data_IF_978441797083
#
_entry.id   IF_978441797083
#
_cell.length_a   1.000
_cell.length_b   1.000
_cell.length_c   1.000
_cell.angle_alpha   90.00
_cell.angle_beta   90.00
_cell.angle_gamma   90.00
#
_symmetry.space_group_name_H-M   'P 1'
#
loop_
_entity.id
_entity.type
_entity.pdbx_description
1 polymer ?
#
# COMPACT_ATOMS: atom_id res chain seq x y z
N UNK A 1 4.65 17.92 -18.36
CA UNK A 1 3.86 18.36 -16.99
C UNK A 1 2.56 19.43 -17.43
N UNK A 2 1.73 18.95 -18.44
CA UNK A 2 0.76 20.17 -19.17
C UNK A 2 -0.86 19.30 -18.85
N UNK A 3 -0.85 17.75 -18.60
CA UNK A 3 -2.33 17.50 -19.03
C UNK A 3 -3.29 17.75 -17.80
N UNK A 4 -2.03 18.09 -16.61
CA UNK A 4 -3.28 18.05 -15.13
C UNK A 4 -3.51 19.49 -14.76
N UNK A 5 -2.77 20.44 -15.79
CA UNK A 5 -2.76 21.82 -14.77
C UNK A 5 -4.15 22.57 -14.69
N UNK A 6 -5.31 22.09 -15.79
CA UNK A 6 -6.44 22.84 -16.07
C UNK A 6 -7.23 22.00 -14.85
N UNK A 7 -7.23 20.79 -14.22
CA UNK A 7 -7.95 20.10 -12.80
C UNK A 7 -7.65 20.54 -11.72
N UNK A 8 -5.75 21.09 -11.39
CA UNK A 8 -5.49 21.68 -10.67
C UNK A 8 -6.07 23.35 -10.03
N UNK A 9 -6.39 23.77 -11.50
CA UNK A 9 -6.63 24.95 -11.14
C UNK A 9 -8.28 25.28 -10.53
N UNK A 10 -9.02 24.00 -11.06
CA UNK A 10 -10.55 24.04 -10.54
C UNK A 10 -10.72 23.70 -9.40
N UNK A 11 -9.98 22.75 -9.05
CA UNK A 11 -9.90 22.39 -7.17
C UNK A 11 -9.12 23.17 -6.43
N UNK A 12 -8.07 24.12 -6.97
CA UNK A 12 -7.47 25.24 -5.98
C UNK A 12 -9.01 26.25 -6.20
N UNK A 13 -9.53 26.41 -7.17
CA UNK A 13 -10.57 27.66 -7.15
C UNK A 13 -11.82 27.33 -6.35
N UNK A 14 -12.37 26.00 -6.25
CA UNK A 14 -12.85 25.15 -5.19
C UNK A 14 -12.71 25.03 -3.84
N UNK A 15 -11.37 25.20 -3.47
CA UNK A 15 -10.89 25.02 -2.20
C UNK A 15 -11.17 24.22 -1.70
N UNK A 16 -11.05 22.77 -2.44
CA UNK A 16 -11.01 21.55 -2.52
C UNK A 16 -9.98 20.78 -1.05
N UNK A 17 -10.61 20.24 -0.21
CA UNK A 17 -9.40 19.38 0.91
C UNK A 17 -9.59 18.39 0.19
N UNK A 18 -7.71 18.18 0.16
CA UNK A 18 -7.41 16.90 -0.49
C UNK A 18 -7.23 15.88 -0.05
N UNK A 19 -7.88 15.91 1.70
CA UNK A 19 -8.73 14.54 1.93
C UNK A 19 -9.54 14.30 1.43
N UNK A 20 -10.31 14.84 0.90
CA UNK A 20 -11.55 14.13 0.08
C UNK A 20 -11.73 12.85 -1.19
N UNK A 21 -10.53 13.36 -1.94
CA UNK A 21 -10.43 12.16 -2.64
C UNK A 21 -9.60 10.95 -1.47
N UNK A 22 -9.18 11.26 -0.33
CA UNK A 22 -8.28 9.82 0.14
C UNK A 22 -9.37 9.52 0.45
N UNK A 23 -10.72 9.80 0.92
CA UNK A 23 -12.03 9.67 1.55
C UNK A 23 -12.70 9.05 0.59
N UNK A 24 -13.07 9.75 -0.43
CA UNK A 24 -13.81 9.00 -1.69
C UNK A 24 -12.68 7.43 -2.42
N UNK A 25 -11.83 7.39 -2.75
CA UNK A 25 -10.86 6.62 -2.80
C UNK A 25 -11.33 5.05 -1.67
N UNK A 26 -10.83 5.66 -0.20
CA UNK A 26 -11.56 4.41 0.73
C UNK A 26 -12.49 3.93 0.35
N UNK A 27 -13.82 5.02 0.09
CA UNK A 27 -15.10 4.59 -0.27
C UNK A 27 -15.28 3.41 -1.27
N UNK A 28 -14.37 3.72 -2.73
CA UNK A 28 -14.36 2.81 -3.98
C UNK A 28 -13.82 1.52 -3.82
N UNK A 29 -12.90 1.52 -2.27
CA UNK A 29 -12.23 0.69 -2.04
C UNK A 29 -12.80 -0.15 -0.72
N UNK A 30 -13.72 0.26 -0.57
CA UNK A 30 -15.02 -0.52 0.50
C UNK A 30 -16.17 -1.30 -0.86
N UNK A 31 -16.76 -0.45 -1.88
CA UNK A 31 -17.46 -0.92 -2.83
C UNK A 31 -16.69 -1.98 -3.53
N UNK A 32 -15.47 -1.85 -3.86
CA UNK A 32 -14.67 -2.88 -4.75
C UNK A 32 -15.00 -4.65 -3.78
N UNK A 33 -14.52 -4.08 -2.63
CA UNK A 33 -14.54 -5.62 -1.08
C UNK A 33 -15.53 -6.03 -1.11
N UNK A 34 -17.01 -5.61 -1.69
CA UNK A 34 -17.95 -5.74 -1.43
C UNK A 34 -18.31 -6.73 -3.01
N UNK A 35 -17.66 -6.33 -4.13
CA UNK A 35 -17.96 -6.85 -5.23
C UNK A 35 -16.74 -8.17 -5.05
N UNK A 36 -15.82 -8.30 -4.82
CA UNK A 36 -14.98 -9.07 -4.76
C UNK A 36 -15.73 -10.16 -3.54
N UNK A 37 -16.09 -9.75 -2.56
CA UNK A 37 -16.98 -10.88 -1.69
C UNK A 37 -18.24 -11.50 -2.08
N UNK A 38 -19.17 -10.87 -3.36
CA UNK A 38 -19.78 -11.11 -3.78
C UNK A 38 -19.71 -12.45 -4.94
N UNK A 39 -18.27 -12.14 -5.74
CA UNK A 39 -17.42 -13.13 -6.53
C UNK A 39 -17.53 -12.32 -7.76
N UNK A 40 -18.02 -11.05 -7.76
CA UNK A 40 -17.83 -9.98 -9.16
C UNK A 40 -16.06 -9.74 -9.28
N UNK A 41 -15.13 -10.69 -9.46
CA UNK A 41 -13.88 -10.50 -9.42
C UNK A 41 -13.43 -9.27 -9.84
N UNK A 42 -13.84 -8.97 -11.86
CA UNK A 42 -13.71 -8.22 -12.31
C UNK A 42 -13.89 -6.60 -12.41
N UNK A 43 -15.15 -6.51 -11.64
CA UNK A 43 -15.64 -5.11 -11.05
C UNK A 43 -14.79 -4.81 -9.73
N UNK A 44 -14.77 -5.48 -8.94
CA UNK A 44 -14.00 -5.82 -7.58
C UNK A 44 -12.03 -5.30 -8.12
N UNK A 45 -12.06 -6.37 -8.66
CA UNK A 45 -10.53 -5.57 -9.46
C UNK A 45 -10.52 -4.51 -10.39
N UNK A 46 -11.28 -4.06 -11.38
CA UNK A 46 -11.27 -2.65 -11.54
C UNK A 46 -11.59 -1.59 -10.48
N UNK A 47 -12.58 -1.54 -9.97
CA UNK A 47 -12.70 -0.58 -8.68
C UNK A 47 -11.77 -0.57 -7.58
N UNK A 48 -10.89 -1.28 -7.45
CA UNK A 48 -9.56 -1.79 -6.78
C UNK A 48 -8.48 -0.65 -7.39
N UNK A 49 -8.21 -1.00 -8.71
CA UNK A 49 -7.74 0.09 -9.71
C UNK A 49 -7.91 1.73 -9.68
N UNK A 50 -9.27 1.51 -9.90
CA UNK A 50 -9.66 2.93 -9.12
C UNK A 50 -9.72 4.07 -8.30
N UNK A 51 -9.71 2.97 -7.26
CA UNK A 51 -9.15 3.69 -5.85
C UNK A 51 -7.67 4.15 -5.29
N UNK A 52 -7.01 3.00 -6.16
CA UNK A 52 -5.57 3.57 -6.07
C UNK A 52 -5.27 4.66 -7.29
N UNK A 53 -6.03 5.05 -8.43
CA UNK A 53 -5.49 6.40 -8.78
C UNK A 53 -6.20 7.41 -8.27
N UNK A 54 -7.04 7.13 -7.42
CA UNK A 54 -7.71 8.46 -6.60
C UNK A 54 -6.55 8.92 -5.12
N UNK A 55 -5.87 7.91 -4.53
CA UNK A 55 -4.32 8.21 -3.93
C UNK A 55 -3.72 8.69 -4.60
N UNK A 56 -2.78 8.62 -6.10
CA UNK A 56 -2.43 8.83 -6.64
C UNK A 56 -2.82 10.31 -6.80
N UNK A 57 -4.34 10.69 -7.13
CA UNK A 57 -4.35 11.76 -7.13
C UNK A 57 -4.01 12.65 -6.20
N UNK A 58 -5.08 12.06 -5.00
CA UNK A 58 -4.52 13.00 -3.11
C UNK A 58 -3.06 13.82 -2.91
N UNK A 59 -2.12 12.92 -3.19
CA UNK A 59 -1.18 13.53 -3.12
C UNK A 59 -0.52 14.16 -4.19
N UNK A 60 -0.74 14.31 -5.56
CA UNK A 60 -0.36 15.45 -6.32
C UNK A 60 -0.71 16.72 -6.39
N UNK A 61 -2.27 16.76 -5.39
CA UNK A 61 -2.97 17.80 -5.18
C UNK A 61 -2.67 18.21 -4.48
N UNK A 62 -2.49 17.57 -3.00
CA UNK A 62 -1.94 18.05 -1.65
C UNK A 62 -0.73 18.85 -2.42
N UNK A 63 0.36 18.19 -3.10
CA UNK A 63 1.14 18.62 -3.68
C UNK A 63 1.73 19.84 -4.55
N UNK A 64 0.48 20.13 -4.95
CA UNK A 64 0.53 21.03 -6.51
C UNK A 64 -0.31 22.26 -5.46
N UNK A 65 -1.09 22.11 -5.02
CA UNK A 65 -1.87 23.12 -3.82
C UNK A 65 -0.62 23.62 -2.60
N UNK A 66 -0.34 23.33 -2.41
CA UNK A 66 0.74 23.37 -1.08
C UNK A 66 0.00 23.06 0.13
N UNK A 67 -0.91 22.07 0.46
CA UNK A 67 -1.58 22.29 1.20
C UNK A 67 -1.60 20.60 2.24
N UNK A 68 0.20 20.64 2.07
CA UNK A 68 0.65 19.32 2.86
C UNK A 68 0.52 19.85 4.61
N UNK A 69 -0.09 18.77 4.99
CA UNK A 69 -0.29 18.66 6.52
C UNK A 69 0.00 16.87 7.05
N UNK A 70 0.63 17.48 8.19
CA UNK A 70 1.17 16.17 8.49
C UNK A 70 0.20 15.60 9.02
N UNK A 71 -1.21 16.07 9.62
CA UNK A 71 -2.19 15.38 9.78
C UNK A 71 -2.73 14.47 8.32
N UNK A 72 -2.69 15.34 7.21
CA UNK A 72 -3.47 14.53 6.25
C UNK A 72 -2.58 13.44 5.65
N UNK A 73 -1.35 13.70 5.69
CA UNK A 73 -0.37 12.30 5.60
C UNK A 73 -0.26 11.42 6.48
N UNK A 74 -1.13 11.39 7.96
CA UNK A 74 -1.33 10.54 8.92
C UNK A 74 -2.79 9.50 8.22
N UNK A 75 -3.21 10.91 7.90
CA UNK A 75 -5.25 10.38 7.37
C UNK A 75 -5.23 9.57 6.31
N UNK A 76 -4.00 10.04 4.99
CA UNK A 76 -3.75 9.26 3.69
C UNK A 76 -3.27 8.24 4.08
N UNK A 77 -2.01 7.89 4.96
CA UNK A 77 -1.56 6.84 5.37
C UNK A 77 -2.51 5.55 6.04
N UNK A 78 -3.61 5.60 7.03
CA UNK A 78 -4.70 5.78 8.09
C UNK A 78 -5.51 4.72 6.89
N UNK A 79 -5.94 5.74 6.06
CA UNK A 79 -7.22 4.79 4.80
C UNK A 79 -6.80 4.23 4.17
N UNK A 80 -5.22 3.80 3.64
CA UNK A 80 -4.90 3.13 2.84
C UNK A 80 -4.45 1.71 3.39
N UNK A 81 -4.36 1.89 5.00
CA UNK A 81 -4.30 0.52 5.41
C UNK A 81 -5.64 -0.24 6.06
N UNK A 82 -6.89 0.76 5.80
CA UNK A 82 -7.72 0.36 6.01
C UNK A 82 -8.36 -0.47 5.05
N UNK A 83 -8.26 0.27 3.72
CA UNK A 83 -8.50 -0.22 2.59
C UNK A 83 -7.70 -1.34 2.19
N UNK A 84 -6.85 -1.49 2.58
CA UNK A 84 -6.00 -2.98 2.37
C UNK A 84 -6.91 -4.04 2.81
N UNK A 85 -6.88 -3.39 4.35
CA UNK A 85 -7.56 -4.84 5.12
C UNK A 85 -8.88 -5.17 4.54
N UNK A 86 -10.00 -4.48 4.08
CA UNK A 86 -11.39 -4.21 3.77
C UNK A 86 -11.51 -4.84 2.36
N UNK A 87 -10.46 -4.68 1.51
CA UNK A 87 -10.21 -5.57 0.08
C UNK A 87 -9.84 -7.02 -0.01
N UNK A 88 -8.82 -7.25 1.12
CA UNK A 88 -8.27 -8.20 1.59
C UNK A 88 -9.00 -9.25 2.24
N UNK A 89 -10.18 -8.90 3.24
CA UNK A 89 -11.14 -9.46 3.65
C UNK A 89 -12.62 -9.72 2.86
N UNK A 90 -12.50 -8.97 1.76
CA UNK A 90 -13.87 -9.56 0.73
C UNK A 90 -12.62 -10.49 -0.09
N UNK A 91 -11.90 -10.04 -0.68
CA UNK A 91 -11.05 -11.78 -1.23
C UNK A 91 -11.48 -12.64 -0.24
N UNK A 92 -10.72 -12.95 0.93
CA UNK A 92 -10.87 -14.05 1.51
C UNK A 92 -11.82 -14.73 1.95
N UNK A 93 -13.02 -13.49 1.74
CA UNK A 93 -14.33 -14.09 2.22
C UNK A 93 -15.42 -14.60 0.97
N UNK A 94 -15.51 -14.38 -0.28
CA UNK A 94 -15.09 -14.66 -1.71
C UNK A 94 -14.41 -16.55 -1.61
N UNK A 95 -13.01 -16.57 -1.28
CA UNK A 95 -12.49 -18.02 -1.46
C UNK A 95 -13.12 -19.05 -0.45
N UNK A 96 -13.41 -18.38 0.74
CA UNK A 96 -14.19 -19.24 1.97
C UNK A 96 -15.35 -20.01 1.50
N UNK A 97 -16.29 -18.93 0.45
CA UNK A 97 -17.43 -19.11 0.22
C UNK A 97 -17.52 -20.30 -0.86
N UNK A 98 -16.63 -20.21 -1.78
CA UNK A 98 -16.37 -21.05 -2.79
C UNK A 98 -15.30 -22.19 -2.64
N UNK A 99 -15.11 -22.31 -1.18
CA UNK A 99 -14.84 -23.57 -0.38
C UNK A 99 -13.09 -24.09 -1.08
N UNK A 100 -12.34 -22.57 -1.48
CA UNK A 100 -10.94 -22.87 -1.65
C UNK A 100 -10.21 -22.27 -0.80
N UNK A 101 -10.34 -23.23 -0.09
CA UNK A 101 -9.50 -23.14 1.73
C UNK A 101 -7.95 -22.74 1.89
N UNK A 102 -7.08 -23.18 0.47
CA UNK A 102 -5.92 -22.65 0.66
C UNK A 102 -5.42 -21.03 -0.29
N UNK A 103 -6.41 -21.16 -0.99
CA UNK A 103 -6.36 -19.51 -1.19
C UNK A 103 -7.13 -18.35 -0.43
N UNK A 104 -7.83 -18.59 0.41
CA UNK A 104 -8.66 -18.02 1.72
C UNK A 104 -7.25 -17.89 2.68
N UNK A 105 -6.47 -18.75 2.72
CA UNK A 105 -5.40 -19.05 3.94
C UNK A 105 -4.10 -17.45 3.33
N UNK A 106 -4.12 -18.01 2.06
CA UNK A 106 -3.36 -16.72 1.30
C UNK A 106 -4.00 -15.87 1.29
N UNK A 107 -4.50 -15.07 0.71
CA UNK A 107 -5.43 -14.02 1.10
C UNK A 107 -5.26 -13.09 2.97
N UNK A 108 -5.79 -13.78 3.70
CA UNK A 108 -4.58 -14.24 5.24
C UNK A 108 -3.73 -13.67 5.48
N UNK A 109 -2.43 -14.40 4.84
CA UNK A 109 -1.35 -14.04 5.21
C UNK A 109 -1.09 -13.02 3.87
N UNK A 110 -1.14 -12.93 2.85
CA UNK A 110 -1.51 -11.23 2.07
C UNK A 110 -1.60 -10.08 2.92
N UNK A 111 -3.06 -10.33 3.77
CA UNK A 111 -3.11 -9.17 4.65
C UNK A 111 -2.46 -9.11 5.42
N UNK A 112 -1.35 -10.14 6.79
CA UNK A 112 -0.42 -9.65 7.40
C UNK A 112 1.08 -9.65 6.50
N UNK A 113 1.28 -9.76 5.62
CA UNK A 113 2.54 -9.39 5.12
C UNK A 113 2.11 -7.73 4.47
N UNK A 114 0.90 -7.43 3.70
CA UNK A 114 0.90 -5.85 3.63
C UNK A 114 0.64 -5.26 4.81
N UNK A 115 0.39 -5.59 5.79
CA UNK A 115 0.45 -4.52 6.62
C UNK A 115 1.98 -4.67 7.61
N UNK A 116 2.48 -5.79 8.01
CA UNK A 116 3.98 -5.57 8.01
C UNK A 116 5.18 -4.71 7.25
N UNK A 117 4.47 -5.06 5.59
CA UNK A 117 5.25 -4.02 5.09
C UNK A 117 4.85 -2.14 4.98
N UNK A 118 4.02 -2.18 5.19
CA UNK A 118 3.89 -0.30 5.87
C UNK A 118 4.50 -0.25 7.48
N UNK A 119 4.14 -0.88 8.12
CA UNK A 119 4.61 -0.70 9.61
C UNK A 119 5.75 -0.48 9.85
N UNK A 120 6.68 -1.81 9.19
CA UNK A 120 8.32 -1.81 9.45
C UNK A 120 8.86 -0.70 9.22
N UNK A 121 8.49 -0.04 7.93
CA UNK A 121 8.65 1.21 6.82
C UNK A 121 8.13 2.46 8.06
N UNK A 122 7.18 2.39 8.50
CA UNK A 122 6.43 3.64 9.39
C UNK A 122 7.01 3.72 10.49
N UNK A 123 7.62 2.35 11.60
CA UNK A 123 8.38 2.30 12.53
C UNK A 123 9.92 2.90 11.87
N UNK A 124 10.51 2.35 11.44
CA UNK A 124 12.10 2.77 10.69
C UNK A 124 11.90 3.54 10.58
N UNK A 125 11.00 4.53 10.29
CA UNK A 125 11.34 6.02 9.26
C UNK A 125 11.17 6.86 10.60
N UNK A 126 10.25 6.00 11.81
CA UNK A 126 9.91 7.21 13.20
C UNK A 126 11.44 6.75 14.17
N UNK A 127 11.74 6.15 14.01
CA UNK A 127 13.03 5.71 14.39
C UNK A 127 14.88 6.46 13.69
N UNK A 128 14.34 7.48 12.63
CA UNK A 128 15.15 8.30 12.04
C UNK A 128 16.34 6.85 11.18
N UNK A 129 15.41 6.44 10.59
CA UNK A 129 15.90 5.17 9.78
C UNK A 129 15.11 5.38 8.41
N UNK A 130 16.12 5.40 6.79
CA UNK A 130 15.46 5.71 5.76
C UNK A 130 14.91 4.13 5.06
N UNK A 131 13.87 3.99 5.07
CA UNK A 131 13.32 2.67 4.62
C UNK A 131 12.18 2.98 3.41
N UNK A 132 13.25 2.76 1.93
CA UNK A 132 12.58 2.79 0.70
C UNK A 132 12.67 1.43 0.14
N UNK A 133 13.27 0.61 0.44
CA UNK A 133 13.55 -0.89 -0.06
C UNK A 133 12.15 -1.28 0.01
N UNK A 134 11.93 -2.34 -0.86
CA UNK A 134 10.63 -3.65 -0.86
C UNK A 134 10.57 -3.90 -2.45
N UNK A 135 10.38 -4.78 -2.60
CA UNK A 135 9.77 -5.18 -4.11
C UNK A 135 8.16 -5.12 -4.28
N UNK A 136 7.33 -5.52 -3.26
CA UNK A 136 5.71 -5.64 -3.16
C UNK A 136 5.64 -4.36 -1.98
N UNK A 137 5.45 -3.16 -2.96
CA UNK A 137 5.11 -1.90 -2.25
C UNK A 137 3.21 -1.92 -2.71
N UNK A 138 2.72 -1.02 -1.80
CA UNK A 138 1.31 -0.65 -2.49
C UNK A 138 0.84 -0.38 -3.68
N UNK A 139 1.47 0.49 -4.73
CA UNK A 139 1.12 0.24 -5.93
C UNK A 139 1.11 -1.09 -6.50
N UNK A 140 2.17 -1.51 -6.53
CA UNK A 140 2.34 -3.70 -7.17
C UNK A 140 1.11 -3.94 -6.62
N UNK A 141 0.89 -4.15 -5.42
CA UNK A 141 -0.18 -4.82 -4.73
C UNK A 141 -1.44 -4.27 -5.48
N UNK A 142 -1.83 -3.17 -5.46
CA UNK A 142 -3.11 -2.47 -6.09
C UNK A 142 -2.82 -3.33 -7.65
N UNK A 143 -2.24 -2.82 -8.33
CA UNK A 143 -2.01 -3.56 -9.84
C UNK A 143 -2.37 -4.67 -9.73
N UNK A 144 -1.67 -5.73 -9.00
CA UNK A 144 -1.23 -7.56 -9.10
C UNK A 144 -2.76 -7.62 -8.94
N UNK A 145 -3.23 -7.66 -7.67
CA UNK A 145 -4.90 -7.65 -7.36
C UNK A 145 -5.80 -7.52 -8.20
N UNK A 146 -6.01 -6.09 -8.91
CA UNK A 146 -6.77 -5.42 -9.80
C UNK A 146 -6.48 -6.30 -11.10
N UNK A 147 -5.42 -6.07 -11.96
CA UNK A 147 -5.56 -7.05 -12.98
C UNK A 147 -5.67 -8.39 -13.09
N UNK A 148 -4.85 -9.00 -12.23
CA UNK A 148 -5.76 -10.72 -11.97
C UNK A 148 -6.79 -10.88 -12.07
N UNK A 149 -7.35 -10.19 -10.89
CA UNK A 149 -8.65 -10.42 -10.82
C UNK A 149 -9.80 -10.03 -12.36
N UNK A 150 -9.06 -9.13 -13.38
CA UNK A 150 -9.73 -8.50 -14.24
C UNK A 150 -9.90 -9.97 -16.07
N UNK A 151 -8.75 -10.32 -15.33
CA UNK A 151 -8.20 -11.42 -16.24
C UNK A 151 -9.05 -12.76 -16.34
N UNK A 152 -9.13 -13.78 -15.13
CA UNK A 152 -9.60 -14.79 -15.17
C UNK A 152 -9.45 -15.04 -13.25
N UNK A 153 -10.35 -15.97 -12.63
CA UNK A 153 -10.30 -16.63 -11.24
C UNK A 153 -9.04 -17.42 -10.93
N UNK A 154 -8.47 -18.21 -11.82
CA UNK A 154 -7.42 -19.20 -11.34
C UNK A 154 -5.94 -18.44 -11.61
N UNK A 155 -6.00 -16.73 -12.05
CA UNK A 155 -4.93 -15.86 -12.22
C UNK A 155 -4.85 -15.10 -11.20
N UNK A 156 -6.19 -14.86 -10.84
CA UNK A 156 -6.36 -13.99 -9.45
C UNK A 156 -5.76 -14.51 -7.87
N UNK A 157 -6.39 -15.93 -8.14
CA UNK A 157 -6.09 -16.92 -6.75
C UNK A 157 -4.34 -16.86 -7.26
N UNK A 158 -3.34 -16.84 -8.14
CA UNK A 158 -1.97 -16.86 -8.52
C UNK A 158 -1.62 -15.57 -8.10
N UNK A 159 -2.24 -14.16 -8.49
CA UNK A 159 -2.19 -13.33 -7.70
C UNK A 159 -2.53 -13.16 -6.23
N UNK A 160 -2.94 -13.32 -5.85
CA UNK A 160 -3.29 -13.43 -4.18
C UNK A 160 -2.38 -14.00 -3.67
N UNK A 161 -1.63 -15.33 -4.06
CA UNK A 161 -0.63 -16.30 -3.48
C UNK A 161 0.77 -15.23 -3.87
N UNK A 162 0.76 -14.53 -5.12
CA UNK A 162 2.27 -13.89 -5.17
C UNK A 162 2.39 -12.99 -4.28
N UNK A 163 1.05 -11.97 -4.61
CA UNK A 163 0.94 -10.75 -3.26
C UNK A 163 1.39 -11.53 -1.57
N UNK A 164 0.67 -12.49 -1.49
CA UNK A 164 1.00 -13.39 -0.22
C UNK A 164 2.66 -13.45 0.45
N UNK A 165 3.37 -14.10 -0.90
CA UNK A 165 4.73 -14.43 -0.99
C UNK A 165 5.60 -13.01 -0.78
N UNK A 166 5.59 -12.05 -1.64
CA UNK A 166 6.16 -11.38 -1.76
C UNK A 166 6.04 -9.84 -0.95
N UNK A 167 4.88 -9.92 -0.46
CA UNK A 167 4.73 -8.85 0.63
C UNK A 167 5.72 -9.31 1.77
N UNK A 168 5.20 -10.34 2.85
CA UNK A 168 6.06 -10.95 3.56
C UNK A 168 7.67 -11.27 3.11
N UNK A 169 7.98 -11.70 2.36
CA UNK A 169 9.22 -11.62 2.18
C UNK A 169 10.17 -10.28 1.65
N UNK A 170 9.16 -8.93 1.61
CA UNK A 170 9.56 -7.36 1.67
C UNK A 170 9.21 -6.86 2.83
N UNK A 171 8.28 -7.52 3.57
CA UNK A 171 8.74 -7.39 4.68
C UNK A 171 9.97 -7.79 5.88
N UNK A 172 10.23 -8.56 5.79
CA UNK A 172 11.39 -9.58 6.28
C UNK A 172 12.42 -8.31 5.32
N UNK A 173 12.81 -8.03 4.13
CA UNK A 173 14.02 -7.31 3.67
C UNK A 173 14.01 -6.25 4.18
N UNK A 174 12.79 -5.50 4.23
CA UNK A 174 12.75 -4.33 5.65
C UNK A 174 13.56 -4.37 6.52
N UNK A 175 12.93 -5.21 6.91
CA UNK A 175 13.70 -5.55 8.85
C UNK A 175 15.00 -5.98 8.28
N UNK A 176 15.67 -6.98 8.14
CA UNK A 176 16.85 -7.05 7.53
C UNK A 176 17.64 -5.59 7.01
N UNK A 177 17.35 -5.06 6.18
CA UNK A 177 17.65 -3.84 5.64
C UNK A 177 18.49 -3.08 6.76
N UNK A 178 17.01 -2.84 7.77
CA UNK A 178 17.20 -1.54 9.04
C UNK A 178 18.38 -2.28 10.12
N UNK A 179 18.48 -3.70 10.25
CA UNK A 179 19.64 -4.29 10.50
C UNK A 179 20.87 -4.03 10.62
N UNK A 180 21.33 -4.46 9.49
CA UNK A 180 22.33 -3.77 8.48
C UNK A 180 22.53 -2.36 8.79
N UNK A 181 21.90 -2.01 8.49
CA UNK A 181 21.93 -0.35 8.53
C UNK A 181 22.70 0.04 9.96
N UNK A 182 22.16 -0.30 10.98
CA UNK A 182 22.83 0.45 12.58
C UNK A 182 23.97 -0.58 12.74
N UNK A 183 23.99 -1.53 12.00
CA UNK A 183 25.42 -2.34 12.32
C UNK A 183 26.46 -1.43 11.65
N UNK A 184 25.78 -1.24 10.34
CA UNK A 184 27.66 -0.88 10.05
C UNK A 184 27.71 0.55 10.80
N UNK A 185 26.49 1.08 11.07
CA UNK A 185 26.98 2.75 11.60
C UNK A 185 27.74 2.53 13.01
N UNK A 186 27.02 1.75 13.58
CA UNK A 186 28.19 0.81 14.96
C UNK A 186 29.18 0.52 14.63
N UNK A 187 30.03 -0.28 13.53
CA UNK A 187 31.22 -0.59 13.11
C UNK A 187 31.89 0.72 12.97
N UNK A 188 31.36 1.56 12.03
CA UNK A 188 31.79 3.03 11.70
C UNK A 188 32.26 4.08 13.16
N UNK A 189 31.81 3.76 13.90
CA UNK A 189 31.72 4.94 15.07
C UNK A 189 32.83 4.23 15.88
N UNK A 190 33.04 2.56 16.04
CA UNK A 190 34.25 2.38 16.85
C UNK A 190 35.46 2.08 15.90
N UNK A 191 35.49 2.49 14.27
CA UNK A 191 36.92 2.58 13.80
C UNK A 191 37.44 3.81 14.23
N UNK A 192 35.95 5.26 14.07
CA UNK A 192 36.61 6.44 14.43
C UNK A 192 37.19 6.42 15.75
N UNK A 193 36.70 5.75 17.16
CA UNK A 193 37.17 6.08 17.93
C UNK A 193 38.62 5.52 18.29
N UNK A 194 38.93 4.35 17.28
CA UNK A 194 39.97 3.62 17.79
C UNK A 194 40.91 4.62 17.09
N UNK A 195 40.72 5.37 15.74
CA UNK A 195 42.01 6.68 15.33
C UNK A 195 42.04 7.47 15.52
N UNK A 196 41.71 8.53 16.97
CA UNK A 196 42.02 9.10 17.69
C UNK A 196 42.64 8.82 19.43
N UNK A 197 42.75 7.25 19.21
CA UNK A 197 43.30 6.56 20.48
C UNK A 197 45.10 6.41 20.16
N UNK A 198 45.30 7.12 18.97
CA UNK A 198 46.80 6.56 18.66
C UNK A 198 47.46 7.83 18.86
#
# INVERSE_FOLDING_TARGET
>A
MGLLQPVFRVLIALEINPNMFTTVGFFISVLSAYFFARGSLRLGGGLFILSGIFDVIDGQVARATHRVTKFGALYDSALDRYSEVIILFGIAYYFIREDLFLASVAACVALGGSIMVSYVRARAEGLGFSCKVGLMQRPERIVTLGITALIHEYVFIGGVILVALLSNFTAIQRIYHIWAAENGKKSEKLENLNDWGT
#
